data_IF_343555363826
#
_entry.id   IF_343555363826
#
_cell.length_a   1.000
_cell.length_b   1.000
_cell.length_c   1.000
_cell.angle_alpha   90.00
_cell.angle_beta   90.00
_cell.angle_gamma   90.00
#
_symmetry.space_group_name_H-M   'P 1'
#
loop_
_entity.id
_entity.type
_entity.pdbx_description
1 polymer ?
#
# COMPACT_ATOMS: atom_id res chain seq x y z
N UNK A 1 -21.32 -38.55 -20.35
CA UNK A 1 -20.28 -37.75 -19.70
C UNK A 1 -20.37 -38.98 -18.68
N UNK A 2 -18.72 -39.74 -18.82
CA UNK A 2 -18.08 -40.54 -18.14
C UNK A 2 -17.64 -40.53 -16.86
N UNK A 3 -17.86 -41.17 -15.72
CA UNK A 3 -17.23 -40.85 -14.43
C UNK A 3 -16.03 -40.03 -14.19
N UNK A 4 -14.95 -40.26 -15.11
CA UNK A 4 -14.08 -39.24 -15.23
C UNK A 4 -14.28 -37.35 -15.50
N UNK A 5 -15.15 -37.44 -16.69
CA UNK A 5 -15.35 -35.95 -16.54
C UNK A 5 -16.28 -34.99 -15.71
N UNK A 6 -16.87 -36.05 -14.79
CA UNK A 6 -17.56 -35.47 -13.67
C UNK A 6 -16.53 -35.34 -12.61
N UNK A 7 -15.67 -36.24 -12.38
CA UNK A 7 -14.41 -36.19 -11.78
C UNK A 7 -13.47 -34.95 -11.69
N UNK A 8 -13.09 -34.79 -13.18
CA UNK A 8 -12.12 -33.42 -13.49
C UNK A 8 -13.46 -31.95 -13.31
N UNK A 9 -14.52 -31.91 -13.88
CA UNK A 9 -15.15 -31.01 -13.35
C UNK A 9 -15.46 -30.86 -11.92
N UNK A 10 -15.46 -31.60 -10.41
CA UNK A 10 -15.62 -31.44 -9.59
C UNK A 10 -14.32 -30.62 -9.20
N UNK A 11 -13.21 -31.36 -9.42
CA UNK A 11 -11.44 -31.20 -9.18
C UNK A 11 -11.37 -29.49 -9.72
N UNK A 12 -11.69 -29.01 -10.37
CA UNK A 12 -11.93 -27.69 -11.36
C UNK A 12 -13.06 -26.64 -10.52
N UNK A 13 -13.96 -26.95 -10.28
CA UNK A 13 -15.25 -26.09 -9.56
C UNK A 13 -13.97 -26.15 -7.47
N UNK A 14 -13.22 -27.14 -6.91
CA UNK A 14 -12.92 -26.81 -5.92
C UNK A 14 -12.22 -26.21 -6.60
N UNK A 15 -11.17 -26.40 -7.12
CA UNK A 15 -10.14 -24.78 -6.81
C UNK A 15 -10.53 -23.97 -7.30
N UNK A 16 -11.08 -23.48 -7.84
CA UNK A 16 -11.49 -21.83 -8.11
C UNK A 16 -12.18 -21.67 -7.06
N UNK A 17 -13.48 -22.46 -5.96
CA UNK A 17 -14.08 -21.82 -5.53
C UNK A 17 -13.00 -21.67 -4.14
N UNK A 18 -11.77 -22.44 -4.04
CA UNK A 18 -10.05 -21.67 -2.85
C UNK A 18 -9.68 -21.09 -3.52
N UNK A 19 -9.56 -20.80 -4.36
CA UNK A 19 -8.76 -19.75 -5.24
C UNK A 19 -9.37 -18.22 -4.62
N UNK A 20 -11.12 -18.12 -5.25
CA UNK A 20 -11.54 -17.05 -4.36
C UNK A 20 -11.94 -17.05 -3.08
N UNK A 21 -11.41 -17.97 -2.25
CA UNK A 21 -11.40 -17.52 -1.31
C UNK A 21 -10.21 -17.46 -0.66
N UNK A 22 -8.84 -17.47 -1.20
CA UNK A 22 -7.80 -16.99 -0.66
C UNK A 22 -7.78 -15.14 -1.24
N UNK A 23 -8.48 -15.13 -2.26
CA UNK A 23 -8.30 -14.13 -3.29
C UNK A 23 -9.31 -13.14 -2.31
N UNK A 24 -9.82 -13.27 -1.04
CA UNK A 24 -10.91 -12.85 -0.48
C UNK A 24 -10.51 -12.78 0.99
N UNK A 25 -9.90 -13.49 1.43
CA UNK A 25 -8.92 -13.58 2.14
C UNK A 25 -7.88 -12.05 2.10
N UNK A 26 -7.29 -12.43 1.29
CA UNK A 26 -6.07 -11.58 0.86
C UNK A 26 -6.49 -10.28 0.81
N UNK A 27 -7.91 -9.69 0.29
CA UNK A 27 -8.70 -8.66 0.45
C UNK A 27 -8.99 -8.21 1.18
N UNK A 28 -9.58 -8.63 2.43
CA UNK A 28 -9.98 -8.82 3.51
C UNK A 28 -8.53 -8.45 5.13
N UNK A 29 -7.85 -9.09 4.89
CA UNK A 29 -5.73 -8.50 5.71
C UNK A 29 -6.04 -7.39 4.97
N UNK A 30 -6.04 -6.60 3.85
CA UNK A 30 -5.65 -5.24 3.19
C UNK A 30 -6.25 -4.49 3.65
N UNK A 31 -7.57 -4.73 3.84
CA UNK A 31 -8.84 -3.74 4.43
C UNK A 31 -8.57 -3.74 6.02
N UNK A 32 -8.36 -4.48 6.57
CA UNK A 32 -8.01 -4.61 7.75
C UNK A 32 -6.45 -3.88 8.08
N UNK A 33 -5.59 -4.07 7.56
CA UNK A 33 -4.36 -3.23 7.64
C UNK A 33 -4.76 -1.49 7.10
N UNK A 34 -5.75 -1.42 6.16
CA UNK A 34 -5.68 0.42 6.20
C UNK A 34 -6.96 0.60 7.17
N UNK A 35 -7.53 0.09 7.42
CA UNK A 35 -8.72 0.73 8.53
C UNK A 35 -7.84 0.42 10.57
N UNK A 36 -6.49 0.10 10.63
CA UNK A 36 -6.06 0.40 11.88
C UNK A 36 -4.69 1.21 11.01
N UNK A 37 -4.73 1.70 9.74
CA UNK A 37 -3.80 2.99 9.58
C UNK A 37 -4.78 3.73 10.85
N UNK A 38 -4.34 4.85 11.14
CA UNK A 38 -4.44 6.04 12.21
C UNK A 38 -5.16 7.04 11.10
N UNK A 39 -5.90 6.93 10.52
CA UNK A 39 -6.53 8.29 9.52
C UNK A 39 -6.02 9.49 10.61
N UNK A 40 -4.83 10.14 10.21
CA UNK A 40 -5.01 11.63 10.73
C UNK A 40 -6.02 12.32 10.86
N UNK A 41 -6.98 12.27 12.01
CA UNK A 41 -8.10 13.02 12.35
C UNK A 41 -6.89 14.51 13.05
N UNK A 42 -6.82 15.12 12.26
CA UNK A 42 -5.98 16.22 12.37
C UNK A 42 -6.25 17.26 11.12
N UNK A 43 -7.21 17.56 10.60
CA UNK A 43 -7.65 18.77 10.39
C UNK A 43 -6.99 20.01 11.31
N UNK A 44 -6.00 19.41 11.98
CA UNK A 44 -5.02 20.84 12.09
C UNK A 44 -4.31 21.64 11.38
N UNK A 45 -4.07 22.72 11.83
CA UNK A 45 -3.35 23.81 10.80
C UNK A 45 -2.15 22.91 10.51
N UNK A 46 -1.82 22.92 9.27
CA UNK A 46 -0.39 22.45 8.30
C UNK A 46 0.60 22.81 8.86
N UNK A 47 0.78 24.28 10.04
CA UNK A 47 1.56 24.80 10.20
C UNK A 47 1.57 23.96 12.28
N UNK A 48 0.93 23.78 12.49
CA UNK A 48 0.91 23.14 14.29
C UNK A 48 1.67 21.86 13.62
N UNK A 49 1.96 20.63 13.23
CA UNK A 49 2.19 19.66 12.81
C UNK A 49 3.60 19.64 13.21
N UNK A 50 4.54 19.06 14.11
CA UNK A 50 5.73 18.75 14.30
C UNK A 50 6.79 18.76 13.38
N UNK A 51 7.43 19.59 12.81
CA UNK A 51 8.06 19.27 11.16
C UNK A 51 8.68 18.01 11.02
N UNK A 52 8.98 16.86 12.07
CA UNK A 52 9.39 15.62 11.74
C UNK A 52 7.87 14.47 10.84
N UNK A 53 7.14 14.96 11.98
CA UNK A 53 5.43 14.53 11.13
C UNK A 53 5.35 14.56 9.93
N UNK A 54 5.96 15.90 9.67
CA UNK A 54 5.12 16.04 8.07
C UNK A 54 6.09 15.86 7.12
N UNK A 55 7.49 15.49 7.21
CA UNK A 55 8.41 14.66 6.34
C UNK A 55 8.11 13.04 6.69
N UNK A 56 7.51 12.66 7.66
CA UNK A 56 7.05 11.07 7.73
C UNK A 56 6.21 11.24 6.80
N UNK A 57 4.73 12.39 6.87
CA UNK A 57 3.90 11.80 6.11
C UNK A 57 4.15 12.11 4.63
N UNK A 58 4.89 13.36 4.06
CA UNK A 58 5.51 13.44 2.53
C UNK A 58 6.08 12.10 1.97
N UNK A 59 6.43 11.66 2.68
CA UNK A 59 7.69 10.43 2.20
C UNK A 59 6.25 9.34 2.49
N UNK A 60 5.41 8.89 3.41
CA UNK A 60 4.49 7.71 3.25
C UNK A 60 3.74 8.30 1.77
N UNK A 61 3.55 9.39 1.52
CA UNK A 61 2.70 9.96 0.53
C UNK A 61 3.60 9.44 -0.91
N UNK A 62 4.63 9.90 -1.05
CA UNK A 62 5.52 9.88 -2.15
C UNK A 62 5.75 8.42 -2.39
N UNK A 63 5.55 7.49 -1.28
CA UNK A 63 5.82 6.07 -1.70
C UNK A 63 4.50 5.97 -1.95
N UNK A 64 3.61 6.26 -1.22
CA UNK A 64 2.16 5.70 -2.38
C UNK A 64 2.18 5.87 -4.05
N UNK A 65 2.88 7.18 -4.38
CA UNK A 65 2.52 7.57 -5.69
C UNK A 65 3.63 6.86 -6.29
N UNK A 66 4.45 6.16 -6.00
CA UNK A 66 5.86 5.48 -6.67
C UNK A 66 4.76 4.40 -6.55
N UNK A 67 3.81 3.45 -6.18
CA UNK A 67 3.46 2.16 -6.16
C UNK A 67 2.35 2.42 -7.25
N UNK A 68 1.64 3.92 -7.92
CA UNK A 68 0.38 4.09 -8.36
C UNK A 68 0.89 4.42 -9.89
N UNK A 69 2.24 4.58 -10.01
CA UNK A 69 2.86 5.52 -11.18
C UNK A 69 3.59 4.65 -12.18
N UNK A 70 3.00 4.29 -13.34
CA UNK A 70 3.59 3.72 -14.50
C UNK A 70 4.37 4.64 -15.09
N UNK A 71 4.24 5.87 -15.01
CA UNK A 71 5.05 7.05 -15.79
C UNK A 71 6.77 6.90 -15.33
N UNK A 72 7.74 6.93 -16.06
CA UNK A 72 9.05 6.63 -15.81
C UNK A 72 9.49 8.16 -15.48
N UNK A 73 9.19 9.07 -15.87
CA UNK A 73 9.48 10.19 -15.26
C UNK A 73 9.11 11.01 -14.03
N UNK A 74 7.95 10.89 -13.93
CA UNK A 74 7.01 10.97 -12.42
C UNK A 74 7.89 9.85 -11.24
N UNK A 75 8.05 9.14 -11.52
CA UNK A 75 8.83 7.78 -10.69
C UNK A 75 10.40 8.45 -10.25
N UNK A 76 11.27 9.03 -11.62
CA UNK A 76 12.29 9.25 -11.13
C UNK A 76 12.24 10.63 -10.39
N UNK A 77 11.11 11.63 -10.84
CA UNK A 77 10.99 13.16 -10.01
C UNK A 77 10.75 12.42 -8.28
N UNK A 78 9.65 11.53 -8.25
CA UNK A 78 8.69 11.16 -6.89
C UNK A 78 10.88 10.44 -5.88
N UNK A 79 11.17 9.69 -6.59
CA UNK A 79 12.80 8.95 -6.47
C UNK A 79 13.59 9.96 -5.61
N UNK A 80 13.63 10.84 -6.18
CA UNK A 80 14.91 12.18 -6.42
C UNK A 80 14.44 13.12 -4.86
N UNK A 81 13.10 13.40 -4.75
CA UNK A 81 12.22 14.01 -3.76
C UNK A 81 12.26 12.89 -2.49
N UNK A 82 11.55 11.92 -2.50
CA UNK A 82 11.61 10.88 -1.82
C UNK A 82 13.32 10.61 -0.67
N UNK A 83 14.28 10.84 -1.64
CA UNK A 83 16.10 11.07 -1.35
C UNK A 83 16.16 12.09 -0.33
N UNK A 84 15.78 13.56 -1.08
CA UNK A 84 15.96 14.75 -0.25
C UNK A 84 15.11 14.49 1.02
N UNK A 85 13.99 14.42 0.77
CA UNK A 85 12.92 13.82 2.60
C UNK A 85 13.55 13.10 3.41
N UNK A 86 14.43 11.77 3.20
CA UNK A 86 14.85 10.99 4.10
C UNK A 86 16.25 11.77 4.46
N UNK A 87 17.05 12.70 3.97
CA UNK A 87 18.00 13.27 4.13
C UNK A 87 17.99 13.96 5.08
N UNK A 88 16.91 15.14 5.01
CA UNK A 88 16.35 15.99 5.82
C UNK A 88 15.54 15.26 7.24
N UNK A 89 15.14 13.97 7.33
CA UNK A 89 14.90 13.29 8.43
C UNK A 89 15.66 13.25 9.27
N UNK A 90 17.22 12.54 8.58
CA UNK A 90 18.51 11.99 9.13
C UNK A 90 19.33 13.52 10.14
N UNK A 91 18.64 14.37 8.95
CA UNK A 91 19.57 15.93 10.18
C UNK A 91 18.63 16.48 10.62
N UNK A 92 17.25 15.82 10.87
CA UNK A 92 16.25 16.44 11.96
C UNK A 92 16.73 15.98 13.16
N UNK A 93 17.04 14.18 13.02
CA UNK A 93 17.04 13.16 13.67
C UNK A 93 18.29 13.68 15.29
N UNK A 94 19.51 14.06 14.24
CA UNK A 94 20.61 14.39 14.26
C UNK A 94 20.92 15.78 15.07
N UNK A 95 19.67 16.47 15.31
CA UNK A 95 19.66 17.93 16.17
C UNK A 95 19.12 18.10 17.61
#
# INVERSE_FOLDING_TARGET
MTADEVTEMVKWLIAVVVAAAVVAMLVYFRQQRRRTQPQPEAAGDPFTIPKPQRIETAIATLEQILDETDDPVIREAVQNRLKQLRAEQQRSQQR
#
